data_IF_793302236207
#
_entry.id   IF_793302236207
#
_cell.length_a   1.000
_cell.length_b   1.000
_cell.length_c   1.000
_cell.angle_alpha   90.00
_cell.angle_beta   90.00
_cell.angle_gamma   90.00
#
_symmetry.space_group_name_H-M   'P 1'
#
loop_
_entity.id
_entity.type
_entity.pdbx_description
1 polymer ?
#
# COMPACT_ATOMS: atom_id res chain seq x y z
N UNK A 1 -44.77 -5.35 -102.12
CA UNK A 1 -44.16 -5.30 -100.42
C UNK A 1 -42.69 -5.88 -100.34
N UNK A 2 -42.34 -4.47 -100.43
CA UNK A 2 -40.54 -4.23 -100.18
C UNK A 2 -39.76 -4.78 -99.07
N UNK A 3 -38.99 -5.86 -99.17
CA UNK A 3 -38.11 -6.65 -98.04
C UNK A 3 -36.98 -5.44 -97.64
N UNK A 4 -36.44 -5.45 -96.75
CA UNK A 4 -35.10 -4.92 -96.69
C UNK A 4 -33.97 -5.69 -96.32
N UNK A 5 -33.20 -5.84 -96.93
CA UNK A 5 -31.84 -6.65 -96.99
C UNK A 5 -30.90 -5.98 -95.64
N UNK A 6 -31.05 -6.64 -94.44
CA UNK A 6 -29.65 -6.77 -94.26
C UNK A 6 -29.19 -7.97 -93.60
N UNK A 7 -28.04 -8.42 -94.51
CA UNK A 7 -27.75 -9.63 -93.46
C UNK A 7 -25.86 -9.12 -93.08
N UNK A 8 -26.67 -8.88 -91.65
CA UNK A 8 -25.93 -7.82 -90.37
C UNK A 8 -25.70 -9.02 -88.98
N UNK A 9 -26.30 -10.30 -89.18
CA UNK A 9 -25.93 -11.25 -87.99
C UNK A 9 -25.25 -12.55 -88.41
N UNK A 10 -24.04 -12.56 -88.74
CA UNK A 10 -22.71 -13.54 -88.91
C UNK A 10 -21.56 -13.18 -88.67
N UNK A 11 -21.08 -13.12 -87.19
CA UNK A 11 -19.33 -12.55 -86.61
C UNK A 11 -19.80 -11.53 -86.32
N UNK A 12 -20.96 -11.47 -85.20
CA UNK A 12 -21.10 -10.55 -84.30
C UNK A 12 -19.74 -10.30 -82.84
N UNK A 13 -18.73 -9.33 -83.35
CA UNK A 13 -17.88 -8.84 -82.32
C UNK A 13 -18.03 -7.48 -82.66
N UNK A 14 -19.00 -6.88 -81.90
CA UNK A 14 -19.25 -5.15 -81.92
C UNK A 14 -18.22 -4.49 -80.96
N UNK A 15 -17.93 -3.57 -81.23
CA UNK A 15 -17.04 -2.71 -80.39
C UNK A 15 -17.49 -2.81 -78.90
N UNK A 16 -18.64 -2.65 -78.57
CA UNK A 16 -19.15 -2.85 -77.45
C UNK A 16 -18.78 -4.39 -76.10
N UNK A 17 -18.85 -5.17 -77.51
CA UNK A 17 -18.36 -6.67 -77.13
C UNK A 17 -16.50 -7.21 -76.23
N UNK A 18 -15.59 -5.97 -77.14
CA UNK A 18 -14.47 -5.50 -76.94
C UNK A 18 -13.84 -5.12 -75.48
N UNK A 19 -14.70 -4.04 -75.11
CA UNK A 19 -14.86 -3.75 -74.15
C UNK A 19 -15.42 -4.59 -73.00
N UNK A 20 -16.19 -4.88 -73.14
CA UNK A 20 -17.19 -6.07 -72.13
C UNK A 20 -15.94 -6.60 -71.90
N UNK A 21 -15.19 -8.06 -73.32
CA UNK A 21 -14.15 -9.11 -72.52
C UNK A 21 -12.58 -7.86 -72.17
N UNK A 22 -12.80 -7.17 -72.11
CA UNK A 22 -11.35 -6.06 -71.84
C UNK A 22 -11.58 -5.70 -70.21
N UNK A 23 -12.95 -5.50 -69.91
CA UNK A 23 -13.33 -5.40 -68.44
C UNK A 23 -13.53 -6.69 -67.68
N UNK A 24 -13.62 -7.69 -68.29
CA UNK A 24 -13.87 -9.32 -67.91
C UNK A 24 -12.56 -9.93 -67.66
N UNK A 25 -11.83 -9.54 -68.33
CA UNK A 25 -9.97 -9.56 -68.15
C UNK A 25 -9.16 -9.28 -67.23
N UNK A 26 -9.98 -7.61 -66.79
CA UNK A 26 -9.38 -6.89 -66.25
C UNK A 26 -9.84 -7.24 -64.70
N UNK A 27 -10.96 -7.55 -64.27
CA UNK A 27 -11.87 -8.35 -63.36
C UNK A 27 -10.57 -9.88 -62.93
N UNK A 28 -11.00 -10.19 -64.14
CA UNK A 28 -9.96 -12.01 -63.38
C UNK A 28 -8.41 -11.34 -63.36
N UNK A 29 -8.15 -10.69 -63.98
CA UNK A 29 -6.54 -9.78 -63.52
C UNK A 29 -6.38 -9.12 -61.81
N UNK A 30 -7.25 -9.00 -61.67
CA UNK A 30 -7.60 -7.94 -60.31
C UNK A 30 -7.78 -9.10 -59.23
N UNK A 31 -8.94 -10.51 -59.77
CA UNK A 31 -9.23 -11.43 -58.76
C UNK A 31 -7.98 -12.51 -58.88
N UNK A 32 -7.09 -12.59 -59.78
CA UNK A 32 -5.59 -13.11 -59.73
C UNK A 32 -4.97 -12.81 -58.73
N UNK A 33 -4.36 -11.04 -58.80
CA UNK A 33 -3.78 -10.06 -57.99
C UNK A 33 -4.06 -10.14 -56.66
N UNK A 34 -5.29 -10.52 -56.02
CA UNK A 34 -5.70 -10.42 -54.73
C UNK A 34 -5.83 -11.89 -54.34
N UNK A 35 -5.95 -13.07 -55.17
CA UNK A 35 -5.43 -14.34 -54.75
C UNK A 35 -4.15 -14.54 -54.37
N UNK A 36 -2.90 -13.96 -55.00
CA UNK A 36 -1.84 -14.36 -55.69
C UNK A 36 -1.31 -13.61 -53.82
N UNK A 37 -1.95 -12.55 -53.58
CA UNK A 37 -1.15 -11.72 -52.46
C UNK A 37 -1.74 -12.48 -50.71
N UNK A 38 -3.18 -13.25 -51.41
CA UNK A 38 -3.82 -13.87 -50.02
C UNK A 38 -2.94 -15.13 -49.84
N UNK A 39 -2.00 -15.68 -50.45
CA UNK A 39 -1.00 -17.05 -50.25
C UNK A 39 -1.80 -18.20 -51.52
N UNK A 40 -2.55 -18.05 -52.15
CA UNK A 40 -3.29 -18.96 -53.26
C UNK A 40 -2.57 -19.58 -53.74
N UNK A 41 -2.49 -20.56 -53.96
CA UNK A 41 -1.37 -21.80 -55.39
C UNK A 41 -0.86 -21.36 -56.65
N UNK A 42 0.39 -21.02 -56.88
CA UNK A 42 0.99 -20.22 -57.68
C UNK A 42 1.07 -21.78 -59.31
N UNK A 43 -0.12 -22.39 -59.19
CA UNK A 43 0.38 -23.11 -60.34
C UNK A 43 -1.13 -23.96 -60.58
N UNK A 44 -1.32 -23.30 -61.29
CA UNK A 44 -2.57 -23.48 -62.60
C UNK A 44 -1.76 -24.59 -63.74
N UNK A 45 -1.45 -25.71 -63.49
CA UNK A 45 -0.62 -26.25 -64.83
C UNK A 45 -1.81 -27.11 -65.54
N UNK A 46 -2.44 -26.45 -66.52
CA UNK A 46 -3.04 -27.55 -67.41
C UNK A 46 -4.43 -27.48 -66.88
N UNK A 47 -5.04 -26.56 -66.41
CA UNK A 47 -6.59 -26.41 -66.45
C UNK A 47 -7.08 -27.11 -64.83
N UNK A 48 -6.57 -27.53 -64.02
CA UNK A 48 -7.01 -28.72 -63.20
C UNK A 48 -6.19 -28.38 -61.80
N UNK A 49 -7.41 -28.02 -61.13
CA UNK A 49 -7.00 -27.38 -59.83
C UNK A 49 -6.21 -28.22 -59.02
N UNK A 50 -5.58 -28.81 -58.39
CA UNK A 50 -4.73 -29.65 -57.45
C UNK A 50 -5.09 -29.28 -56.21
N UNK A 51 -5.69 -30.30 -55.14
CA UNK A 51 -6.09 -30.08 -53.91
C UNK A 51 -4.97 -29.18 -53.14
N UNK A 52 -4.74 -28.13 -52.25
CA UNK A 52 -4.02 -27.44 -52.05
C UNK A 52 -3.09 -28.40 -51.11
N UNK A 53 -1.69 -27.99 -51.43
CA UNK A 53 -0.68 -29.57 -50.15
C UNK A 53 -0.80 -28.92 -48.36
N UNK A 54 -1.26 -29.83 -48.14
CA UNK A 54 -1.43 -29.98 -46.29
C UNK A 54 -0.14 -29.06 -46.05
N UNK A 55 -0.15 -28.33 -45.27
CA UNK A 55 1.25 -27.01 -44.93
C UNK A 55 1.76 -28.08 -43.70
N UNK A 56 2.65 -27.63 -44.23
CA UNK A 56 4.65 -28.76 -43.78
C UNK A 56 4.44 -28.80 -42.26
N UNK A 57 5.04 -29.57 -41.72
CA UNK A 57 4.89 -29.60 -40.16
C UNK A 57 5.47 -28.52 -39.59
N UNK A 58 6.51 -28.16 -40.34
CA UNK A 58 6.90 -26.43 -39.73
C UNK A 58 6.19 -25.41 -39.65
N UNK A 59 4.97 -25.45 -40.32
CA UNK A 59 3.86 -24.25 -40.56
C UNK A 59 2.88 -24.68 -39.16
N UNK A 60 2.75 -25.67 -38.91
CA UNK A 60 2.17 -25.96 -37.87
C UNK A 60 2.19 -24.84 -36.91
N UNK A 61 1.53 -23.80 -36.41
CA UNK A 61 1.65 -23.08 -35.12
C UNK A 61 1.75 -24.32 -33.75
N UNK A 62 2.03 -24.04 -32.89
CA UNK A 62 1.85 -24.41 -31.36
C UNK A 62 0.45 -24.36 -31.25
N UNK A 63 0.23 -25.32 -30.83
CA UNK A 63 -1.10 -25.59 -30.28
C UNK A 63 -1.75 -24.41 -28.98
N UNK A 64 -2.31 -23.68 -29.12
CA UNK A 64 -2.55 -22.65 -28.11
C UNK A 64 -1.86 -20.91 -28.33
N UNK A 65 -1.13 -21.39 -29.04
CA UNK A 65 -0.51 -19.97 -29.62
C UNK A 65 -1.50 -19.03 -29.56
N UNK A 66 -2.37 -19.28 -30.88
CA UNK A 66 -3.23 -17.95 -31.01
C UNK A 66 -4.19 -17.85 -29.87
N UNK A 67 -4.53 -18.87 -28.74
CA UNK A 67 -5.66 -18.35 -27.75
C UNK A 67 -4.89 -17.56 -27.36
N UNK A 68 -3.15 -17.57 -26.64
CA UNK A 68 -2.37 -16.75 -25.97
C UNK A 68 -2.49 -15.59 -26.49
N UNK A 69 -2.29 -15.42 -27.62
CA UNK A 69 -2.44 -13.90 -28.49
C UNK A 69 -3.06 -13.27 -28.44
N UNK A 70 -4.91 -14.19 -28.59
CA UNK A 70 -5.77 -13.53 -27.79
C UNK A 70 -5.66 -12.58 -27.16
N UNK A 71 -5.26 -13.69 -25.96
CA UNK A 71 -5.36 -12.79 -24.50
C UNK A 71 -4.85 -11.73 -24.07
N UNK A 72 -3.67 -11.97 -24.79
CA UNK A 72 -2.77 -10.97 -24.68
C UNK A 72 -3.07 -9.43 -25.23
N UNK A 73 -3.88 -9.62 -26.33
CA UNK A 73 -4.72 -8.79 -27.60
C UNK A 73 -5.70 -7.74 -26.32
N UNK A 74 -6.66 -9.27 -25.53
CA UNK A 74 -7.48 -8.85 -24.55
C UNK A 74 -6.69 -7.91 -23.66
N UNK A 75 -6.27 -8.27 -22.85
CA UNK A 75 -5.12 -7.62 -21.97
C UNK A 75 -4.83 -6.18 -22.09
N UNK A 76 -4.09 -5.96 -22.89
CA UNK A 76 -4.13 -4.75 -23.67
C UNK A 76 -4.57 -3.69 -23.67
N UNK A 77 -6.14 -4.46 -24.44
CA UNK A 77 -7.31 -3.32 -24.66
C UNK A 77 -8.02 -2.76 -23.23
N UNK A 78 -7.81 -3.62 -22.48
CA UNK A 78 -8.53 -3.44 -20.85
C UNK A 78 -7.29 -2.50 -20.40
N UNK A 79 -6.27 -2.53 -20.31
CA UNK A 79 -4.97 -1.76 -20.19
C UNK A 79 -4.97 -0.42 -20.57
N UNK A 80 -5.84 -0.35 -22.05
CA UNK A 80 -5.69 0.86 -22.84
C UNK A 80 -6.93 1.48 -22.87
N UNK A 81 -7.84 1.17 -22.42
CA UNK A 81 -9.34 1.89 -21.65
C UNK A 81 -8.92 2.31 -20.38
N UNK A 82 -8.56 1.35 -19.37
CA UNK A 82 -7.96 2.30 -18.07
C UNK A 82 -7.18 3.38 -17.84
N UNK A 83 -5.90 3.52 -18.99
CA UNK A 83 -4.84 4.64 -19.14
C UNK A 83 -5.73 5.55 -19.89
N UNK A 84 -6.85 5.49 -20.76
CA UNK A 84 -7.44 6.26 -21.03
C UNK A 84 -8.29 7.05 -20.51
N UNK A 85 -8.77 6.25 -19.70
CA UNK A 85 -10.12 7.03 -18.83
C UNK A 85 -9.26 8.02 -17.81
N UNK A 86 -8.00 7.12 -17.14
CA UNK A 86 -7.38 7.97 -16.03
C UNK A 86 -6.59 9.56 -16.77
N UNK A 87 -6.16 8.75 -18.16
CA UNK A 87 -6.08 10.55 -18.91
C UNK A 87 -6.70 11.13 -19.20
N UNK A 88 -8.24 10.96 -19.38
CA UNK A 88 -9.61 11.82 -19.82
C UNK A 88 -9.86 12.30 -18.02
N UNK A 89 -10.03 11.73 -16.94
CA UNK A 89 -10.03 12.53 -15.68
C UNK A 89 -9.29 13.39 -16.01
N UNK A 90 -7.85 13.33 -15.88
CA UNK A 90 -6.60 13.76 -15.56
C UNK A 90 -6.42 15.10 -16.39
N UNK A 91 -6.73 15.12 -17.96
CA UNK A 91 -6.98 16.46 -19.03
C UNK A 91 -8.17 17.21 -18.11
N UNK A 92 -9.24 16.22 -17.86
CA UNK A 92 -10.69 17.28 -17.23
C UNK A 92 -10.19 17.96 -15.70
N UNK A 93 -9.40 17.39 -14.90
CA UNK A 93 -8.95 17.98 -13.69
C UNK A 93 -7.86 18.95 -13.84
N UNK A 94 -7.10 19.21 -14.79
CA UNK A 94 -5.99 20.38 -15.68
C UNK A 94 -6.60 21.04 -15.96
N UNK A 95 -8.04 21.23 -16.56
CA UNK A 95 -8.62 22.30 -17.51
C UNK A 95 -9.56 22.42 -15.93
N UNK A 96 -9.80 22.15 -14.90
CA UNK A 96 -10.66 22.81 -14.29
C UNK A 96 -9.47 23.55 -13.02
N UNK A 97 -8.24 23.42 -12.88
CA UNK A 97 -7.28 23.64 -12.15
C UNK A 97 -6.61 24.65 -12.76
N UNK A 98 -6.79 25.04 -14.10
CA UNK A 98 -6.40 26.28 -14.94
C UNK A 98 -7.33 27.16 -14.63
N UNK A 99 -8.60 27.08 -14.99
CA UNK A 99 -9.50 27.64 -14.53
C UNK A 99 -9.32 28.78 -13.01
N UNK A 100 -9.44 27.43 -12.29
CA UNK A 100 -9.16 27.84 -11.00
C UNK A 100 -8.10 29.07 -10.81
N UNK A 101 -7.09 28.47 -11.49
CA UNK A 101 -5.80 29.57 -11.30
C UNK A 101 -6.14 30.99 -12.07
N UNK A 102 -6.99 30.90 -13.01
CA UNK A 102 -7.54 32.18 -14.04
C UNK A 102 -8.67 32.84 -13.21
N UNK A 103 -9.09 32.39 -11.36
CA UNK A 103 -10.22 33.29 -11.02
C UNK A 103 -11.43 33.09 -11.13
N UNK A 104 -11.24 32.03 -12.03
CA UNK A 104 -12.62 30.95 -12.50
C UNK A 104 -13.25 29.94 -11.78
N UNK A 105 -14.45 29.88 -11.19
CA UNK A 105 -14.95 29.16 -10.63
C UNK A 105 -14.85 27.33 -10.73
N UNK A 106 -14.44 27.04 -12.20
CA UNK A 106 -13.95 26.10 -12.79
C UNK A 106 -15.20 24.95 -12.79
N UNK A 107 -16.63 25.83 -12.60
CA UNK A 107 -17.85 24.71 -12.46
C UNK A 107 -18.06 24.14 -10.89
N UNK A 108 -16.75 24.16 -9.93
CA UNK A 108 -17.59 24.48 -8.54
C UNK A 108 -18.27 25.61 -8.13
N UNK A 109 -19.58 24.92 -6.97
CA UNK A 109 -20.22 26.11 -6.67
C UNK A 109 -19.41 26.63 -5.46
N UNK A 110 -20.15 27.55 -4.95
CA UNK A 110 -19.13 28.41 -4.20
C UNK A 110 -18.55 27.75 -2.49
N UNK A 111 -19.71 27.43 -2.42
CA UNK A 111 -19.63 26.04 -1.14
C UNK A 111 -18.35 25.07 -1.40
N UNK A 112 -17.81 24.08 -2.28
CA UNK A 112 -16.84 23.62 -3.14
C UNK A 112 -15.62 24.48 -3.18
N UNK A 113 -15.66 25.61 -3.71
CA UNK A 113 -14.42 26.92 -3.87
C UNK A 113 -14.20 26.79 -2.85
N UNK A 114 -14.88 27.11 -1.48
CA UNK A 114 -14.24 27.24 -0.17
C UNK A 114 -13.88 25.98 0.45
N UNK A 115 -14.25 24.98 0.24
CA UNK A 115 -13.38 24.14 0.87
C UNK A 115 -12.47 23.85 0.09
N UNK A 116 -12.07 24.23 -0.71
CA UNK A 116 -10.81 23.71 -1.68
C UNK A 116 -9.65 24.37 0.00
N UNK A 117 -8.22 23.28 -0.25
CA UNK A 117 -7.17 23.89 1.04
C UNK A 117 -6.22 24.82 0.20
N UNK A 118 -6.51 24.89 -1.10
CA UNK A 118 -5.70 25.53 -2.05
C UNK A 118 -6.25 27.10 -2.34
N UNK A 119 -5.59 28.07 -1.77
CA UNK A 119 -5.99 29.83 -2.59
C UNK A 119 -5.66 29.75 -3.27
N UNK A 120 -6.51 30.09 -4.62
CA UNK A 120 -5.95 30.66 -5.45
C UNK A 120 -6.00 31.66 -6.22
N UNK A 121 -6.56 32.39 -5.22
CA UNK A 121 -6.65 34.02 -4.92
C UNK A 121 -5.11 34.60 -4.15
N UNK A 122 -4.64 33.65 -3.42
CA UNK A 122 -3.06 34.34 -2.92
C UNK A 122 -2.52 34.08 -4.18
N UNK A 123 -1.80 35.63 -4.51
CA UNK A 123 -0.48 35.34 -5.75
C UNK A 123 0.35 34.66 -5.40
N UNK A 124 0.20 33.37 -5.61
CA UNK A 124 1.47 32.61 -5.59
C UNK A 124 2.60 32.81 -4.97
N UNK A 125 3.78 31.74 -4.48
CA UNK A 125 4.90 32.07 -4.06
C UNK A 125 5.57 31.93 -5.60
N UNK A 126 4.95 31.67 -6.54
CA UNK A 126 5.85 31.79 -7.68
C UNK A 126 6.57 32.91 -8.49
N UNK A 127 6.24 34.01 -8.01
CA UNK A 127 7.32 35.08 -8.33
C UNK A 127 8.33 35.24 -7.65
N UNK A 128 8.70 34.44 -6.91
CA UNK A 128 9.83 34.26 -5.68
C UNK A 128 10.68 32.86 -5.67
N UNK A 129 9.93 31.86 -6.28
CA UNK A 129 10.43 30.57 -5.93
C UNK A 129 10.67 30.49 -7.62
N UNK A 130 12.10 31.15 -7.97
CA UNK A 130 12.17 30.76 -9.12
C UNK A 130 12.21 29.22 -9.26
N UNK A 131 12.31 28.26 -10.40
CA UNK A 131 12.68 27.25 -10.79
C UNK A 131 13.71 26.87 -9.70
N UNK A 132 13.48 25.39 -8.79
CA UNK A 132 14.69 25.18 -8.89
C UNK A 132 15.38 24.40 -9.25
N UNK A 133 15.97 25.24 -10.33
CA UNK A 133 17.18 23.94 -11.09
C UNK A 133 18.16 23.77 -10.30
N UNK A 134 17.86 22.10 -9.50
CA UNK A 134 18.67 21.59 -8.88
C UNK A 134 20.03 21.58 -9.19
N UNK A 135 20.82 22.62 -8.95
CA UNK A 135 22.53 22.58 -9.42
C UNK A 135 23.32 23.36 -8.55
N UNK A 136 22.52 24.27 -7.63
CA UNK A 136 23.20 25.27 -6.98
C UNK A 136 23.20 24.64 -5.36
N UNK A 137 24.72 24.20 -4.89
CA UNK A 137 25.28 23.54 -3.81
C UNK A 137 24.87 24.43 -2.64
N UNK A 138 23.69 24.72 -1.93
CA UNK A 138 23.44 25.53 -0.91
C UNK A 138 24.25 25.34 -0.06
N UNK A 139 24.86 24.01 0.75
CA UNK A 139 25.95 23.98 1.35
C UNK A 139 27.12 23.96 1.44
N UNK A 140 27.50 25.17 0.21
CA UNK A 140 28.86 25.92 -0.17
C UNK A 140 28.66 27.45 0.12
N UNK A 141 26.94 27.83 0.85
CA UNK A 141 26.74 29.14 1.21
C UNK A 141 26.70 29.46 2.87
N UNK A 142 27.87 29.50 3.11
CA UNK A 142 27.73 29.81 4.93
C UNK A 142 26.82 30.98 4.62
N UNK A 143 25.85 31.35 5.75
CA UNK A 143 25.33 32.57 6.22
C UNK A 143 26.10 33.19 6.65
N UNK A 144 26.35 34.63 5.92
CA UNK A 144 27.49 35.82 6.39
C UNK A 144 26.57 36.74 7.61
N UNK A 145 26.46 36.47 8.85
CA UNK A 145 26.12 37.03 9.23
C UNK A 145 26.57 38.56 9.47
N UNK A 146 25.14 39.82 9.52
CA UNK A 146 25.87 40.87 8.96
C UNK A 146 26.88 41.39 9.64
N UNK A 147 27.69 42.04 9.05
CA UNK A 147 28.83 42.72 9.38
C UNK A 147 28.53 44.29 10.27
N UNK A 148 27.76 43.80 11.42
CA UNK A 148 27.74 45.31 12.69
C UNK A 148 28.95 46.06 12.53
N UNK A 149 29.52 47.02 11.74
CA UNK A 149 30.50 47.88 12.18
C UNK A 149 30.66 48.41 13.53
N UNK A 150 29.43 48.33 13.91
CA UNK A 150 28.92 49.06 15.48
C UNK A 150 29.33 47.81 16.60
N UNK A 151 29.56 47.19 16.31
CA UNK A 151 30.17 46.30 17.62
C UNK A 151 31.52 46.37 17.92
N UNK A 152 32.13 46.88 18.91
CA UNK A 152 33.09 46.80 19.32
C UNK A 152 34.20 45.03 19.88
N UNK A 153 34.79 44.83 19.66
CA UNK A 153 35.74 43.78 19.97
C UNK A 153 36.45 44.09 21.48
N UNK A 154 35.82 43.17 22.92
CA UNK A 154 36.14 43.29 23.69
C UNK A 154 36.96 42.16 24.25
N UNK A 155 38.13 42.05 25.43
CA UNK A 155 38.82 41.03 26.17
C UNK A 155 37.47 41.19 27.12
N UNK A 156 37.03 39.74 27.64
CA UNK A 156 36.39 38.99 28.49
C UNK A 156 37.41 37.70 28.95
N UNK A 157 37.00 37.57 30.21
CA UNK A 157 37.61 36.17 31.29
C UNK A 157 36.35 35.28 30.82
N UNK A 158 36.76 34.21 30.13
CA UNK A 158 35.81 32.84 30.10
C UNK A 158 35.54 32.32 31.31
N UNK A 159 34.77 31.75 31.85
CA UNK A 159 34.50 30.43 32.63
C UNK A 159 35.47 29.77 33.45
N UNK A 160 36.52 29.30 32.23
CA UNK A 160 37.88 28.65 32.97
C UNK A 160 38.87 29.91 33.38
N UNK A 161 38.59 30.90 33.57
CA UNK A 161 39.62 31.92 33.89
C UNK A 161 40.46 32.52 32.75
N UNK A 162 40.23 32.69 31.91
CA UNK A 162 40.95 32.19 30.07
C UNK A 162 40.48 33.76 30.07
N UNK A 163 41.59 34.97 29.22
CA UNK A 163 41.29 35.65 28.78
C UNK A 163 41.19 35.63 26.91
N UNK A 164 39.66 35.75 26.93
CA UNK A 164 39.42 35.79 25.09
C UNK A 164 38.87 36.97 24.73
N UNK A 165 39.07 37.00 23.40
CA UNK A 165 38.39 38.36 22.56
C UNK A 165 37.34 37.55 21.81
N UNK A 166 36.24 38.50 21.94
CA UNK A 166 35.25 38.50 21.37
C UNK A 166 34.40 39.60 20.97
N UNK A 167 33.61 39.90 20.22
CA UNK A 167 32.34 40.64 19.92
C UNK A 167 31.56 41.13 21.09
N UNK A 168 31.35 42.68 21.28
CA UNK A 168 30.48 42.68 22.55
C UNK A 168 29.50 42.05 22.44
N UNK A 169 28.53 41.75 21.15
CA UNK A 169 27.31 41.41 21.07
C UNK A 169 27.48 39.47 21.42
N UNK A 170 28.28 38.86 21.50
CA UNK A 170 29.18 37.39 21.61
C UNK A 170 29.06 36.60 22.55
N UNK A 171 29.29 38.06 23.39
CA UNK A 171 30.25 37.71 25.18
C UNK A 171 28.90 37.62 25.93
N UNK A 172 28.29 36.63 26.75
CA UNK A 172 27.57 36.26 27.70
C UNK A 172 27.38 37.29 28.58
N UNK A 173 26.48 37.72 28.85
CA UNK A 173 25.86 38.80 29.90
C UNK A 173 26.83 39.23 30.89
N UNK A 174 26.81 37.90 32.01
CA UNK A 174 27.51 38.07 32.74
C UNK A 174 29.09 37.74 33.24
N UNK A 175 29.92 37.43 32.07
CA UNK A 175 31.29 37.49 31.32
C UNK A 175 31.41 39.35 31.03
N UNK A 176 30.40 40.07 30.55
CA UNK A 176 30.98 41.56 29.98
C UNK A 176 31.72 42.50 31.11
N UNK A 177 32.25 42.97 30.82
CA UNK A 177 32.89 43.84 31.81
C UNK A 177 32.38 44.78 32.71
N UNK A 178 31.62 44.50 33.63
CA UNK A 178 30.82 45.76 34.62
C UNK A 178 31.90 46.73 34.78
N UNK A 179 30.79 47.94 34.03
CA UNK A 179 31.58 49.14 34.25
C UNK A 179 31.40 49.39 35.57
N UNK A 180 32.29 50.47 36.83
CA UNK A 180 31.97 50.32 38.17
C UNK A 180 30.63 51.02 38.20
N UNK A 181 30.64 51.85 37.12
CA UNK A 181 29.09 52.70 37.42
C UNK A 181 27.87 52.25 36.89
N UNK A 182 27.34 50.86 36.88
CA UNK A 182 26.34 49.71 36.63
C UNK A 182 26.02 49.99 38.30
N UNK A 183 25.04 50.42 38.70
CA UNK A 183 24.26 50.84 39.61
C UNK A 183 23.50 49.44 39.41
N UNK A 184 23.72 48.94 40.86
CA UNK A 184 22.87 47.41 41.57
C UNK A 184 21.26 47.38 40.96
N UNK A 185 20.63 47.17 39.77
CA UNK A 185 19.36 47.08 39.66
C UNK A 185 18.76 46.49 40.78
N UNK A 186 18.13 47.27 41.59
CA UNK A 186 17.16 47.27 42.81
C UNK A 186 16.21 45.78 41.91
N UNK A 187 16.39 45.00 43.14
CA UNK A 187 16.10 43.31 42.60
C UNK A 187 13.94 43.86 42.86
N UNK A 188 13.55 45.14 42.85
CA UNK A 188 11.79 45.39 43.41
C UNK A 188 11.40 46.22 42.05
N UNK A 189 11.91 45.22 40.42
CA UNK A 189 11.18 46.21 39.45
C UNK A 189 9.60 45.24 39.89
N UNK A 190 8.76 46.66 40.80
CA UNK A 190 7.15 46.01 40.55
C UNK A 190 6.66 45.87 39.35
N UNK A 191 6.80 45.98 38.29
CA UNK A 191 6.62 46.10 37.13
C UNK A 191 6.86 44.58 36.59
N UNK A 192 7.38 44.16 37.04
CA UNK A 192 7.90 42.11 36.57
C UNK A 192 6.99 41.44 37.68
N UNK A 193 6.11 41.04 36.60
CA UNK A 193 4.85 39.93 36.83
C UNK A 193 5.78 39.09 37.52
N UNK A 194 6.24 38.38 38.23
CA UNK A 194 6.52 37.58 38.78
C UNK A 194 5.24 36.11 39.18
N UNK A 195 5.16 35.08 37.86
CA UNK A 195 3.94 34.31 37.66
C UNK A 195 4.60 33.29 38.86
N UNK A 196 2.96 33.22 39.68
CA UNK A 196 3.55 32.14 40.94
C UNK A 196 4.11 31.16 40.50
N UNK A 197 4.98 30.27 41.56
CA UNK A 197 5.64 29.02 40.66
C UNK A 197 4.79 27.67 40.58
N UNK A 198 3.21 27.95 41.15
CA UNK A 198 2.32 26.92 41.21
C UNK A 198 0.98 27.07 40.23
N UNK A 199 1.08 28.15 39.65
CA UNK A 199 -0.11 28.67 38.73
C UNK A 199 0.25 28.36 37.37
N UNK A 200 -0.11 27.32 36.78
CA UNK A 200 0.14 26.63 35.12
C UNK A 200 -1.48 27.29 34.93
N UNK A 201 -2.12 28.04 33.94
CA UNK A 201 -2.78 28.71 33.84
C UNK A 201 -3.81 27.18 33.01
N UNK A 202 -4.26 26.61 33.25
CA UNK A 202 -5.11 25.03 32.53
C UNK A 202 -6.46 25.98 31.77
N UNK A 203 -6.47 26.04 30.97
CA UNK A 203 -8.00 26.56 30.32
C UNK A 203 -8.77 25.23 29.98
N UNK A 204 -9.81 25.55 31.36
CA UNK A 204 -11.38 25.16 31.33
C UNK A 204 -12.41 26.07 30.41
N UNK A 205 -12.60 25.51 29.10
CA UNK A 205 -13.40 25.73 28.17
C UNK A 205 -15.08 26.34 28.68
N UNK A 206 -15.30 27.23 28.52
CA UNK A 206 -16.57 27.63 29.34
C UNK A 206 -17.65 26.56 28.81
N UNK A 207 -18.89 26.23 29.44
CA UNK A 207 -19.92 25.51 29.47
C UNK A 207 -20.47 25.09 27.76
N UNK A 208 -20.56 26.73 27.45
CA UNK A 208 -21.41 27.00 26.23
C UNK A 208 -20.45 26.53 24.98
N UNK A 209 -19.36 26.40 24.97
CA UNK A 209 -17.85 26.27 24.12
C UNK A 209 -17.99 24.97 24.04
N UNK A 210 -17.79 24.04 24.97
CA UNK A 210 -17.75 22.72 24.90
C UNK A 210 -19.32 21.76 24.49
N UNK A 211 -20.76 22.44 24.95
CA UNK A 211 -21.82 22.25 24.16
C UNK A 211 -21.42 22.87 22.52
N UNK A 212 -21.53 23.76 22.49
CA UNK A 212 -20.79 24.62 20.96
C UNK A 212 -19.94 23.14 19.94
N UNK A 213 -19.14 22.89 20.14
CA UNK A 213 -18.25 22.14 19.98
C UNK A 213 -18.98 20.73 19.78
N UNK A 214 -19.46 19.76 20.86
CA UNK A 214 -20.42 19.15 20.64
C UNK A 214 -21.48 19.07 19.52
N UNK A 215 -22.25 19.64 19.71
CA UNK A 215 -23.52 19.81 18.99
C UNK A 215 -22.37 20.05 16.93
N UNK A 216 -21.42 20.93 17.22
CA UNK A 216 -20.79 20.89 15.97
C UNK A 216 -20.46 19.75 15.67
N UNK A 217 -19.60 18.60 16.80
CA UNK A 217 -19.17 17.16 15.79
C UNK A 217 -20.44 16.26 16.76
N UNK A 218 -22.04 16.59 16.59
CA UNK A 218 -23.02 15.72 16.59
C UNK A 218 -23.38 15.16 15.32
N UNK A 219 -23.72 13.72 15.52
CA UNK A 219 -23.82 12.97 14.36
C UNK A 219 -25.39 13.65 13.30
N UNK A 220 -25.50 14.39 13.95
CA UNK A 220 -26.68 15.57 13.08
C UNK A 220 -26.34 16.36 12.11
N UNK A 221 -24.97 16.70 12.84
CA UNK A 221 -24.73 18.02 12.30
C UNK A 221 -23.22 17.53 10.79
N UNK A 222 -22.97 16.02 11.61
CA UNK A 222 -21.52 15.64 10.63
C UNK A 222 -21.84 14.27 10.39
N UNK A 223 -22.80 13.72 9.58
CA UNK A 223 -23.20 12.54 9.30
C UNK A 223 -21.83 11.46 8.82
N UNK A 224 -21.10 10.34 9.60
CA UNK A 224 -20.20 9.97 9.40
C UNK A 224 -20.37 9.44 8.01
N UNK A 225 -21.30 9.36 6.96
CA UNK A 225 -21.39 9.01 6.02
C UNK A 225 -20.72 9.72 4.74
N UNK A 226 -20.91 11.00 5.31
CA UNK A 226 -20.14 11.89 4.21
C UNK A 226 -18.68 12.10 3.87
N UNK A 227 -17.50 11.22 5.37
CA UNK A 227 -16.55 10.93 4.95
C UNK A 227 -16.00 10.27 4.93
N UNK A 228 -16.38 8.79 5.26
CA UNK A 228 -16.16 7.69 4.53
C UNK A 228 -16.91 6.84 3.69
N UNK A 229 -16.50 6.89 2.66
CA UNK A 229 -17.02 5.89 1.43
C UNK A 229 -16.18 4.73 0.82
N UNK A 230 -16.13 3.66 1.57
CA UNK A 230 -15.51 2.36 1.46
C UNK A 230 -15.77 2.06 -0.17
N UNK A 231 -16.78 2.40 -1.07
CA UNK A 231 -16.25 2.34 -2.27
C UNK A 231 -15.00 3.24 -3.02
N UNK A 232 -14.30 4.12 -2.65
CA UNK A 232 -13.32 4.80 -2.82
C UNK A 232 -12.44 4.45 -2.38
N UNK A 233 -11.97 3.71 -0.97
CA UNK A 233 -11.05 3.19 -0.30
C UNK A 233 -10.06 2.45 -0.93
N UNK A 234 -8.82 2.90 -1.34
CA UNK A 234 -7.95 2.26 -1.84
C UNK A 234 -6.76 0.86 -1.56
N UNK A 235 -7.11 1.15 -0.34
CA UNK A 235 -6.22 -0.09 0.59
C UNK A 235 -6.95 -1.12 0.40
N UNK A 236 -6.36 -2.35 0.47
CA UNK A 236 -6.82 -3.89 0.54
C UNK A 236 -7.19 -4.31 1.98
N UNK A 237 -8.77 -4.54 1.41
CA UNK A 237 -9.53 -4.84 2.84
C UNK A 237 -9.26 -6.25 3.70
N UNK A 238 -9.94 -6.27 4.71
CA UNK A 238 -9.34 -7.69 5.03
C UNK A 238 -10.25 -8.58 4.86
N UNK A 239 -10.57 -9.83 5.10
CA UNK A 239 -11.23 -10.51 4.87
C UNK A 239 -12.33 -10.45 5.97
N UNK A 240 -12.83 -9.90 6.93
CA UNK A 240 -13.74 -9.26 7.60
C UNK A 240 -14.83 -7.61 7.45
N UNK A 241 -14.47 -7.54 5.92
CA UNK A 241 -14.51 -6.17 5.43
C UNK A 241 -15.96 -6.68 4.91
N UNK A 242 -17.25 -5.53 5.32
CA UNK A 242 -18.22 -5.98 5.19
C UNK A 242 -18.89 -3.94 4.62
N UNK A 243 -19.41 -4.27 3.60
CA UNK A 243 -19.63 -2.43 2.83
C UNK A 243 -20.87 -2.33 3.31
N UNK A 244 -21.08 -1.54 3.91
CA UNK A 244 -22.90 -1.03 4.14
C UNK A 244 -23.45 -0.77 3.08
N UNK A 245 -24.68 -0.51 3.04
CA UNK A 245 -25.13 0.47 1.55
C UNK A 245 -25.15 1.96 2.17
N UNK A 246 -25.38 2.90 1.10
CA UNK A 246 -25.38 4.31 1.27
C UNK A 246 -26.74 4.61 1.70
N UNK A 247 -27.59 3.82 2.09
CA UNK A 247 -28.82 4.89 2.07
C UNK A 247 -29.32 3.72 3.86
N UNK A 248 -29.75 5.05 4.32
CA UNK A 248 -29.21 5.00 5.97
C UNK A 248 -30.69 3.94 6.45
N UNK A 249 -31.83 3.71 6.05
CA UNK A 249 -32.67 2.97 6.28
C UNK A 249 -32.07 1.63 6.02
N UNK A 250 -31.61 1.07 5.35
CA UNK A 250 -31.02 -0.45 4.45
C UNK A 250 -29.78 -0.31 5.68
N UNK A 251 -29.08 0.44 5.64
CA UNK A 251 -27.74 0.69 6.10
C UNK A 251 -28.14 0.20 7.59
N UNK A 252 -29.05 0.48 8.65
CA UNK A 252 -29.80 0.35 9.76
C UNK A 252 -29.94 -1.15 9.70
N UNK A 253 -30.78 -1.10 8.79
CA UNK A 253 -31.15 -2.87 8.88
C UNK A 253 -29.50 -4.00 8.89
N UNK A 254 -29.17 -3.51 8.04
CA UNK A 254 -27.82 -4.43 7.80
C UNK A 254 -26.76 -4.19 9.39
N UNK A 255 -26.65 -3.15 10.04
CA UNK A 255 -26.39 -3.41 11.33
C UNK A 255 -27.43 -3.82 12.57
N UNK A 256 -28.81 -3.84 12.35
CA UNK A 256 -29.36 -4.64 13.08
C UNK A 256 -28.87 -6.09 13.10
N UNK A 257 -28.84 -6.79 11.78
CA UNK A 257 -28.44 -8.14 11.22
C UNK A 257 -27.21 -8.45 11.99
N UNK A 258 -26.27 -7.37 11.70
CA UNK A 258 -24.79 -7.53 12.38
C UNK A 258 -24.79 -8.18 13.79
N UNK A 259 -25.88 -6.99 13.99
CA UNK A 259 -25.87 -7.21 15.83
C UNK A 259 -26.14 -8.74 16.18
N UNK A 260 -27.85 -8.86 15.84
CA UNK A 260 -28.08 -10.08 15.62
C UNK A 260 -27.10 -11.56 15.44
N UNK A 261 -26.63 -11.13 14.62
CA UNK A 261 -25.66 -12.36 14.26
C UNK A 261 -24.22 -12.71 15.12
N UNK A 262 -24.10 -11.48 15.77
CA UNK A 262 -23.37 -11.24 16.98
C UNK A 262 -23.80 -11.55 18.42
N UNK A 263 -25.21 -11.78 18.38
CA UNK A 263 -25.70 -12.08 19.84
C UNK A 263 -25.61 -13.89 19.74
N UNK A 264 -26.31 -14.21 18.10
CA UNK A 264 -26.14 -15.54 17.93
C UNK A 264 -24.73 -16.10 18.31
N UNK A 265 -23.72 -15.55 17.62
CA UNK A 265 -22.29 -16.00 17.82
C UNK A 265 -21.96 -16.63 19.63
N UNK A 266 -22.20 -15.39 19.95
CA UNK A 266 -21.65 -14.81 21.44
C UNK A 266 -22.67 -15.99 22.17
N UNK A 267 -23.63 -15.99 22.18
CA UNK A 267 -24.50 -17.09 22.66
C UNK A 267 -23.98 -18.68 22.27
N UNK A 268 -23.85 -19.06 21.33
CA UNK A 268 -23.04 -20.23 20.73
C UNK A 268 -21.43 -20.40 21.64
N UNK A 269 -20.81 -19.26 21.17
CA UNK A 269 -19.57 -19.36 22.05
C UNK A 269 -19.64 -19.74 23.81
N UNK A 270 -20.44 -19.04 24.38
CA UNK A 270 -20.92 -19.10 25.78
C UNK A 270 -21.38 -20.90 25.68
N UNK A 271 -22.49 -21.46 24.93
CA UNK A 271 -23.25 -22.39 25.15
C UNK A 271 -21.83 -23.69 25.13
N UNK A 272 -20.81 -23.46 24.09
CA UNK A 272 -19.56 -24.01 23.55
C UNK A 272 -18.80 -23.59 24.92
N UNK A 273 -18.65 -23.02 25.71
CA UNK A 273 -17.44 -22.62 26.73
C UNK A 273 -16.41 -22.34 26.09
N UNK A 274 -16.07 -21.60 25.36
CA UNK A 274 -15.13 -21.24 24.81
C UNK A 274 -14.57 -19.61 25.46
N UNK A 275 -14.12 -19.44 25.73
CA UNK A 275 -13.56 -17.86 26.61
C UNK A 275 -13.09 -17.45 25.29
N UNK A 276 -13.86 -16.06 25.85
CA UNK A 276 -13.69 -14.96 24.85
C UNK A 276 -12.50 -14.28 25.44
N UNK A 277 -11.18 -14.58 24.67
CA UNK A 277 -9.88 -13.54 24.88
C UNK A 277 -10.12 -12.25 24.69
N UNK A 278 -9.55 -11.30 25.36
CA UNK A 278 -9.30 -10.06 24.35
C UNK A 278 -7.80 -10.15 23.75
N UNK A 279 -8.04 -9.61 22.83
CA UNK A 279 -6.27 -9.34 21.78
C UNK A 279 -5.54 -9.27 22.90
N UNK A 280 -4.51 -10.20 23.13
CA UNK A 280 -3.23 -9.65 23.82
C UNK A 280 -3.18 -10.25 25.47
N UNK A 281 -4.22 -11.32 26.09
CA UNK A 281 -5.07 -11.88 26.61
C UNK A 281 -3.69 -12.94 26.42
N UNK A 282 -2.75 -13.25 27.24
CA UNK A 282 -2.37 -15.14 26.97
C UNK A 282 -3.09 -16.38 27.93
N UNK A 283 -3.75 -16.71 26.46
CA UNK A 283 -4.72 -18.03 27.49
C UNK A 283 -2.79 -19.26 27.92
N UNK A 284 -3.03 -19.01 28.70
CA UNK A 284 -2.04 -19.83 29.71
C UNK A 284 -1.32 -19.69 30.91
N UNK A 285 -2.67 -18.96 31.85
CA UNK A 285 -2.38 -18.81 33.29
C UNK A 285 -3.75 -18.28 34.32
N UNK A 286 -4.86 -18.82 33.84
CA UNK A 286 -5.80 -18.79 34.91
C UNK A 286 -6.10 -19.86 35.89
N UNK A 287 -5.36 -19.66 37.23
CA UNK A 287 -5.65 -20.87 38.07
C UNK A 287 -7.05 -21.38 38.18
N UNK A 288 -7.43 -22.00 37.98
CA UNK A 288 -8.69 -22.73 38.25
C UNK A 288 -9.17 -23.16 39.34
N UNK A 289 -9.35 -21.99 40.19
CA UNK A 289 -9.95 -22.09 41.35
C UNK A 289 -11.12 -21.28 41.90
N UNK A 290 -11.51 -20.46 40.69
CA UNK A 290 -12.71 -19.82 41.60
C UNK A 290 -13.97 -19.78 39.95
N UNK A 291 -14.32 -20.64 39.28
CA UNK A 291 -15.33 -20.70 38.44
C UNK A 291 -16.18 -22.11 38.91
N UNK A 292 -17.16 -21.97 40.08
CA UNK A 292 -18.34 -22.93 41.02
C UNK A 292 -19.24 -22.72 39.46
N UNK A 293 -19.06 -23.52 38.01
CA UNK A 293 -20.38 -23.61 37.69
C UNK A 293 -20.34 -23.90 36.30
N UNK A 294 -19.38 -25.08 35.46
CA UNK A 294 -19.52 -25.76 34.48
C UNK A 294 -19.79 -26.62 34.43
N UNK A 295 -21.19 -27.37 34.06
CA UNK A 295 -22.22 -28.37 33.73
C UNK A 295 -21.17 -29.52 33.68
N UNK A 296 -21.01 -30.43 34.51
CA UNK A 296 -20.20 -31.42 34.70
C UNK A 296 -21.13 -32.39 33.49
N UNK A 297 -21.18 -33.11 32.54
CA UNK A 297 -21.20 -33.97 32.25
C UNK A 297 -22.44 -35.27 33.11
N UNK A 298 -23.37 -36.01 32.64
CA UNK A 298 -23.71 -37.14 33.59
C UNK A 298 -22.83 -38.45 33.75
N UNK A 299 -21.91 -38.35 32.41
CA UNK A 299 -21.03 -39.27 32.78
C UNK A 299 -19.50 -38.93 33.89
N UNK A 300 -19.43 -37.97 33.24
CA UNK A 300 -18.42 -36.84 34.51
C UNK A 300 -18.40 -37.22 35.86
N UNK A 301 -19.70 -37.31 36.48
CA UNK A 301 -20.44 -37.04 37.59
C UNK A 301 -20.49 -38.59 38.16
N UNK A 302 -20.80 -39.59 37.23
CA UNK A 302 -20.90 -41.07 37.76
C UNK A 302 -19.46 -41.51 38.03
N UNK A 303 -18.25 -41.39 37.01
CA UNK A 303 -16.83 -41.48 37.39
C UNK A 303 -16.28 -40.99 38.93
N UNK A 304 -17.01 -39.55 39.17
CA UNK A 304 -16.78 -38.91 40.03
C UNK A 304 -17.41 -40.16 41.51
N UNK A 305 -18.60 -40.12 41.21
CA UNK A 305 -19.05 -41.19 42.26
C UNK A 305 -18.79 -42.72 42.34
N UNK A 306 -17.73 -43.08 41.19
CA UNK A 306 -17.24 -44.35 41.49
C UNK A 306 -15.74 -44.58 42.30
N UNK A 307 -15.26 -42.55 42.15
CA UNK A 307 -14.15 -42.52 42.45
C UNK A 307 -14.16 -42.21 43.49
N UNK A 308 -15.29 -42.14 44.61
CA UNK A 308 -15.74 -41.53 45.78
C UNK A 308 -15.59 -42.75 46.68
N UNK A 309 -16.82 -43.98 45.84
CA UNK A 309 -16.98 -44.84 46.97
C UNK A 309 -15.78 -45.66 46.88
N UNK A 310 -15.03 -45.79 45.60
CA UNK A 310 -13.54 -46.06 45.40
C UNK A 310 -12.65 -45.81 47.34
N UNK A 311 -12.60 -44.46 47.24
CA UNK A 311 -12.00 -43.66 47.99
C UNK A 311 -12.84 -44.05 49.84
N UNK A 312 -13.98 -44.18 49.96
CA UNK A 312 -14.87 -44.48 51.26
C UNK A 312 -14.23 -45.90 51.56
N UNK A 313 -14.21 -47.04 50.22
CA UNK A 313 -13.81 -48.44 50.76
C UNK A 313 -12.41 -48.67 50.80
N UNK A 314 -11.57 -47.81 50.59
CA UNK A 314 -10.27 -47.67 50.88
C UNK A 314 -10.08 -46.96 52.11
N UNK A 315 -10.52 -46.19 52.59
CA UNK A 315 -10.83 -45.47 54.05
C UNK A 315 -11.28 -46.40 54.60
N UNK A 316 -12.27 -47.24 54.58
CA UNK A 316 -13.06 -48.36 55.52
C UNK A 316 -12.02 -49.69 55.58
N UNK A 317 -11.04 -49.83 54.93
CA UNK A 317 -10.07 -50.58 55.04
C UNK A 317 -8.91 -50.18 55.80
N UNK A 318 -8.92 -49.21 55.40
CA UNK A 318 -7.94 -48.44 56.06
C UNK A 318 -8.10 -48.16 57.80
N UNK A 319 -8.78 -47.85 57.97
CA UNK A 319 -9.88 -47.93 59.26
C UNK A 319 -9.90 -49.33 60.21
N UNK A 320 -10.35 -50.29 59.32
CA UNK A 320 -10.21 -51.56 59.60
C UNK A 320 -8.47 -52.11 60.11
N UNK A 321 -7.03 -52.17 59.13
CA UNK A 321 -6.65 -52.05 59.38
C UNK A 321 -5.53 -51.25 60.38
N UNK A 322 -6.00 -50.26 60.37
CA UNK A 322 -5.59 -49.12 61.75
C UNK A 322 -5.95 -49.47 62.57
N UNK A 323 -7.39 -50.75 63.37
CA UNK A 323 -7.82 -50.84 64.01
C UNK A 323 -7.19 -52.00 64.50
N UNK A 324 -6.21 -52.77 64.11
CA UNK A 324 -5.08 -53.81 64.44
C UNK A 324 -3.76 -53.15 65.31
N UNK A 325 -3.33 -51.86 65.09
CA UNK A 325 -2.36 -51.06 65.57
C UNK A 325 -2.46 -50.43 66.68
N UNK A 326 -2.13 -50.88 68.00
CA UNK A 326 -2.03 -50.29 69.07
C UNK A 326 -0.41 -49.73 68.99
N UNK A 327 -0.31 -48.60 69.44
CA UNK A 327 1.17 -47.77 70.33
C UNK A 327 2.74 -48.13 69.93
N UNK A 328 2.52 -47.30 68.71
CA UNK A 328 4.45 -46.92 69.05
C UNK A 328 4.36 -45.38 68.10
N UNK A 329 4.42 -43.98 68.34
CA UNK A 329 5.14 -43.53 69.70
C UNK A 329 6.88 -43.00 68.81
N UNK A 330 6.38 -41.74 68.55
CA UNK A 330 7.54 -40.86 68.18
C UNK A 330 7.25 -39.76 67.57
N UNK A 331 7.38 -38.63 68.43
CA UNK A 331 7.17 -37.13 67.96
C UNK A 331 8.76 -36.25 67.32
N UNK A 332 8.68 -35.09 67.09
CA UNK A 332 9.95 -34.03 67.00
C UNK A 332 10.61 -33.87 65.71
N UNK A 333 9.99 -33.21 64.92
CA UNK A 333 10.76 -31.94 64.49
C UNK A 333 12.09 -32.02 63.32
N UNK A 334 12.25 -30.98 62.77
CA UNK A 334 12.86 -30.70 61.58
C UNK A 334 14.10 -30.40 61.73
N UNK A 335 14.92 -30.70 60.51
CA UNK A 335 16.44 -30.11 60.62
C UNK A 335 16.37 -29.27 59.07
N UNK A 336 17.03 -28.08 58.88
CA UNK A 336 17.24 -27.37 57.86
C UNK A 336 18.84 -27.98 57.04
N UNK A 337 19.12 -28.05 56.07
CA UNK A 337 20.44 -27.51 55.77
C UNK A 337 20.34 -27.99 53.87
N UNK A 338 20.52 -26.93 53.00
CA UNK A 338 21.44 -25.76 52.85
C UNK A 338 21.88 -27.00 51.36
N UNK A 339 22.20 -25.63 50.49
CA UNK A 339 22.01 -25.46 49.02
C UNK A 339 23.45 -26.62 48.63
N UNK A 340 23.43 -27.35 47.24
CA UNK A 340 24.47 -27.73 46.69
C UNK A 340 23.86 -27.48 45.15
N UNK A 341 23.90 -26.40 44.22
CA UNK A 341 24.59 -26.28 43.22
C UNK A 341 25.59 -27.39 42.42
N UNK A 342 25.26 -27.45 41.14
CA UNK A 342 26.45 -28.28 40.33
C UNK A 342 25.88 -28.92 39.27
N UNK A 343 26.18 -28.05 38.01
CA UNK A 343 26.45 -29.30 36.41
C UNK A 343 25.56 -29.53 35.65
N UNK A 344 24.93 -28.92 34.66
CA UNK A 344 24.94 -29.38 33.61
C UNK A 344 25.11 -30.59 32.42
N UNK A 345 24.56 -31.55 32.04
CA UNK A 345 25.11 -32.40 31.46
C UNK A 345 24.35 -32.25 29.90
N UNK A 346 25.07 -32.02 28.60
CA UNK A 346 24.89 -32.08 28.00
C UNK A 346 24.40 -33.28 27.53
N UNK A 347 23.33 -33.68 26.95
CA UNK A 347 23.07 -34.68 25.76
C UNK A 347 22.84 -34.69 24.56
N UNK A 348 23.60 -34.26 23.43
CA UNK A 348 23.25 -34.39 21.94
C UNK A 348 22.57 -35.33 22.24
N UNK A 349 20.90 -34.46 21.71
CA UNK A 349 19.93 -35.41 20.71
C UNK A 349 19.85 -35.08 19.39
N UNK A 350 19.40 -35.75 18.79
CA UNK A 350 19.31 -36.28 17.22
C UNK A 350 18.93 -35.19 16.28
N UNK A 351 17.83 -33.72 17.07
CA UNK A 351 17.93 -32.60 16.79
C UNK A 351 18.64 -31.57 15.73
N UNK A 352 19.81 -31.48 16.30
CA UNK A 352 20.72 -30.30 16.56
C UNK A 352 21.08 -30.61 14.93
N UNK A 353 21.33 -31.76 14.48
CA UNK A 353 22.04 -32.20 12.66
C UNK A 353 20.73 -31.85 12.17
N UNK A 354 19.34 -31.35 12.25
CA UNK A 354 18.59 -31.15 11.15
C UNK A 354 18.44 -29.58 10.93
N UNK A 355 19.32 -28.86 12.07
CA UNK A 355 19.12 -27.73 11.89
C UNK A 355 20.68 -26.87 11.51
N UNK A 356 21.19 -27.62 11.17
CA UNK A 356 22.56 -27.35 10.49
C UNK A 356 22.45 -27.82 8.77
N UNK A 357 21.83 -28.49 8.56
CA UNK A 357 21.17 -28.77 6.98
C UNK A 357 20.19 -27.63 6.39
N UNK A 358 19.47 -26.72 7.56
CA UNK A 358 19.23 -26.14 6.77
C UNK A 358 19.85 -24.63 6.69
N UNK A 359 20.68 -24.17 7.80
CA UNK A 359 21.63 -23.25 7.41
C UNK A 359 22.08 -23.10 6.13
N UNK A 360 22.80 -24.41 5.22
CA UNK A 360 23.59 -24.45 4.46
C UNK A 360 23.09 -24.46 2.95
N UNK A 361 21.90 -24.26 2.94
CA UNK A 361 20.69 -24.27 1.62
C UNK A 361 20.41 -23.15 1.18
N UNK A 362 20.55 -21.84 1.94
CA UNK A 362 20.34 -20.55 1.46
C UNK A 362 21.41 -19.65 0.94
N UNK A 363 22.83 -20.18 1.49
CA UNK A 363 23.95 -19.28 0.50
C UNK A 363 24.78 -19.81 -0.80
N UNK A 364 23.20 -20.05 -1.72
CA UNK A 364 23.79 -20.54 -2.93
C UNK A 364 23.62 -20.16 -3.75
N UNK A 365 22.83 -18.64 -3.98
CA UNK A 365 22.57 -17.65 -4.90
C UNK A 365 22.97 -16.54 -4.89
N UNK A 366 24.37 -16.10 -4.98
CA UNK A 366 24.91 -14.64 -5.17
C UNK A 366 26.45 -15.24 -5.24
N UNK A 367 27.01 -15.07 -6.47
CA UNK A 367 28.03 -14.88 -7.11
C UNK A 367 28.33 -16.30 -8.46
N UNK A 368 28.04 -14.84 -9.43
CA UNK A 368 28.34 -14.72 -11.32
C UNK A 368 28.45 -13.45 -11.64
N UNK A 369 29.62 -13.09 -11.42
CA UNK A 369 29.85 -12.02 -11.65
C UNK A 369 30.07 -11.97 -13.58
N UNK A 370 29.11 -11.14 -14.11
CA UNK A 370 29.78 -11.82 -15.86
C UNK A 370 30.90 -10.44 -15.95
N UNK A 371 31.90 -11.23 -16.63
CA UNK A 371 32.75 -10.60 -17.04
C UNK A 371 32.24 -10.03 -18.37
N UNK A 372 32.82 -8.62 -18.57
CA UNK A 372 32.82 -7.47 -20.10
C UNK A 372 33.64 -7.90 -20.93
N UNK A 373 32.96 -8.45 -22.22
CA UNK A 373 33.30 -9.27 -23.50
C UNK A 373 33.46 -7.93 -24.18
N UNK A 374 33.45 -7.32 -24.67
CA UNK A 374 33.61 -6.49 -25.93
C UNK A 374 33.51 -7.11 -27.28
N UNK A 375 32.34 -7.57 -27.42
CA UNK A 375 31.98 -7.91 -28.89
C UNK A 375 30.92 -6.89 -29.93
N UNK A 376 31.98 -5.63 -30.19
CA UNK A 376 31.23 -5.21 -31.73
C UNK A 376 30.98 -6.09 -32.93
N UNK A 377 29.77 -6.06 -33.08
CA UNK A 377 28.66 -6.41 -34.11
C UNK A 377 27.03 -6.77 -33.62
N UNK A 378 26.45 -5.65 -32.90
CA UNK A 378 25.26 -5.83 -32.79
C UNK A 378 24.44 -5.58 -34.82
N UNK A 379 23.73 -6.56 -35.42
CA UNK A 379 23.41 -6.23 -36.39
C UNK A 379 22.08 -4.97 -36.45
N UNK A 380 22.68 -4.00 -37.26
CA UNK A 380 21.90 -2.55 -37.22
C UNK A 380 20.50 -3.06 -37.54
N UNK A 381 19.40 -2.87 -36.86
CA UNK A 381 18.15 -2.78 -37.51
C UNK A 381 17.95 -1.90 -37.95
N UNK A 382 16.91 -2.03 -39.31
CA UNK A 382 15.99 -0.52 -39.60
C UNK A 382 15.61 0.86 -38.75
N UNK A 383 15.45 0.53 -37.43
CA UNK A 383 15.19 1.14 -36.54
C UNK A 383 16.28 2.24 -36.32
N UNK A 384 17.51 1.31 -35.80
CA UNK A 384 18.79 2.22 -36.02
C UNK A 384 19.25 3.25 -36.96
N UNK A 385 18.96 2.93 -38.15
CA UNK A 385 19.87 3.51 -39.37
C UNK A 385 18.33 4.33 -39.27
N UNK A 386 17.05 4.44 -38.95
CA UNK A 386 15.90 5.62 -38.35
C UNK A 386 16.46 7.09 -37.89
N UNK A 387 16.88 5.90 -36.19
CA UNK A 387 17.40 7.17 -35.44
C UNK A 387 18.51 7.98 -35.84
N UNK A 388 19.50 6.97 -36.72
CA UNK A 388 20.52 7.60 -36.91
C UNK A 388 20.78 8.33 -38.23
N UNK A 389 19.86 8.63 -38.86
CA UNK A 389 19.23 9.34 -39.87
C UNK A 389 18.35 11.09 -38.94
N UNK A 390 17.29 10.46 -37.98
CA UNK A 390 16.72 11.41 -37.12
C UNK A 390 17.99 12.51 -36.68
N UNK A 391 18.92 11.70 -35.98
CA UNK A 391 20.58 12.45 -35.11
C UNK A 391 20.88 13.76 -36.43
N UNK A 392 20.81 12.98 -37.74
CA UNK A 392 21.86 13.76 -38.59
C UNK A 392 20.85 15.19 -39.09
N UNK A 393 19.31 14.62 -38.82
CA UNK A 393 18.62 16.09 -39.20
C UNK A 393 18.47 16.97 -37.67
N UNK A 394 18.78 16.59 -37.28
CA UNK A 394 18.62 17.55 -35.98
C UNK A 394 19.98 18.23 -35.60
N UNK A 395 21.04 17.47 -35.95
CA UNK A 395 22.10 18.30 -36.15
C UNK A 395 22.69 18.81 -37.50
N UNK A 396 22.03 18.61 -38.16
CA UNK A 396 22.65 19.42 -39.41
C UNK A 396 21.70 20.41 -39.59
N UNK A 397 20.52 21.04 -38.92
CA UNK A 397 19.52 21.63 -38.81
C UNK A 397 19.90 23.01 -38.47
N UNK A 398 21.08 23.43 -37.73
CA UNK A 398 21.66 24.47 -37.22
C UNK A 398 22.55 25.17 -38.21
#
# INVERSE_FOLDING_TARGET
>A
MTAPTNKARAAGVSASSFFDLKAEIAKKEDEFARTKAAGGSKYTVGGVKRPDKKPTVWSRSNKGVQNRAARDIELEEVSKVTIESGRAVLERKAKIYEKLRKGKSGGLTDKQYEALLVDFDSRGPSDHFESDSDDMDESLTVPEQPQDDGDPIIEYEDEFGRQRTGRRSEVPRHLLPRSEDTEPIPDEDKDVIYNPVNYFPVFEPSAERIQAVQDAYSEDNNPLSSHYDASKEVRAKGAGYYQFSGDEETRRQQMEELQSARIETEKIRQDAGAVDLKPGEVEGMRDDSITAGASRSRAMEKRKRDIEERRKILDAKRRKVQGDETLAGRGLEPDNSEAVTLEAQDTSGPLVALERQITDASDKHKRKGKQKGTNDSVPKTEADDFLAQLEREILGGR
#
